data_IF_123444502219
#
_entry.id   IF_123444502219
#
_cell.length_a   1.000
_cell.length_b   1.000
_cell.length_c   1.000
_cell.angle_alpha   90.00
_cell.angle_beta   90.00
_cell.angle_gamma   90.00
#
_symmetry.space_group_name_H-M   'P 1'
#
loop_
_entity.id
_entity.type
_entity.pdbx_description
1 polymer ?
#
# COMPACT_ATOMS: atom_id res chain seq x y z
N UNK A 1 0.71 9.22 -25.37
CA UNK A 1 -0.34 9.32 -24.28
C UNK A 1 -0.80 8.79 -23.12
N UNK A 2 -1.05 9.22 -22.19
CA UNK A 2 -1.34 8.60 -20.98
C UNK A 2 -2.11 7.84 -20.82
N UNK A 3 -1.60 6.52 -20.75
CA UNK A 3 -2.97 5.60 -20.13
C UNK A 3 -3.84 5.83 -19.05
N UNK A 4 -5.36 6.01 -19.41
CA UNK A 4 -6.29 6.05 -18.17
C UNK A 4 -6.89 4.64 -18.23
N UNK A 5 -7.15 4.37 -17.15
CA UNK A 5 -8.26 3.16 -16.97
C UNK A 5 -8.92 2.95 -15.82
N UNK A 6 -10.14 2.50 -15.69
CA UNK A 6 -10.47 1.96 -14.60
C UNK A 6 -9.68 0.83 -14.12
N UNK A 7 -9.17 0.63 -12.81
CA UNK A 7 -8.55 -0.91 -12.33
C UNK A 7 -9.34 -1.61 -11.16
N UNK A 8 -10.26 -0.12 -9.98
CA UNK A 8 -11.24 -1.47 -9.59
C UNK A 8 -12.23 -0.11 -9.23
N UNK A 9 -13.97 -0.59 -9.47
CA UNK A 9 -14.61 0.16 -8.73
C UNK A 9 -15.14 0.13 -7.71
N UNK A 10 -14.65 -0.64 -6.88
CA UNK A 10 -14.78 -0.92 -5.46
C UNK A 10 -14.61 -0.34 -4.36
N UNK A 11 -14.61 0.55 -3.76
CA UNK A 11 -14.29 1.15 -2.24
C UNK A 11 -13.68 -0.51 -1.67
N UNK A 12 -12.09 -0.30 -1.03
CA UNK A 12 -11.77 -1.37 -0.77
C UNK A 12 -12.63 -1.46 0.72
N UNK A 13 -12.56 -0.62 1.47
CA UNK A 13 -13.41 -0.61 2.70
C UNK A 13 -15.31 -1.62 2.99
N UNK A 14 -15.54 -0.37 1.28
CA UNK A 14 -16.78 -1.67 1.31
C UNK A 14 -17.10 -2.84 0.77
N UNK A 15 -16.16 -3.15 0.06
CA UNK A 15 -15.73 -4.63 -0.90
C UNK A 15 -15.28 -5.62 0.74
N UNK A 16 -14.68 -5.53 0.94
CA UNK A 16 -14.14 -5.85 2.59
C UNK A 16 -15.08 -6.13 3.41
N UNK A 17 -15.98 -5.32 3.96
CA UNK A 17 -17.55 -5.68 4.97
C UNK A 17 -17.87 -6.00 3.91
N UNK A 18 -18.33 -6.12 2.83
CA UNK A 18 -19.20 -7.40 2.10
C UNK A 18 -18.35 -8.63 2.15
N UNK A 19 -17.19 -8.89 1.95
CA UNK A 19 -16.27 -10.05 1.94
C UNK A 19 -17.04 -10.74 3.47
N UNK A 20 -16.61 -9.72 5.14
CA UNK A 20 -16.98 -10.79 6.02
C UNK A 20 -18.05 -10.83 6.10
N UNK A 21 -19.46 -10.13 5.72
CA UNK A 21 -20.83 -10.27 5.58
C UNK A 21 -21.13 -11.33 4.83
N UNK A 22 -20.29 -12.18 4.06
CA UNK A 22 -21.00 -12.68 3.07
C UNK A 22 -20.23 -14.39 3.51
N UNK A 23 -18.68 -14.36 4.10
CA UNK A 23 -18.82 -15.31 4.93
C UNK A 23 -19.26 -15.64 5.94
N UNK A 24 -19.73 -14.45 6.75
CA UNK A 24 -20.10 -15.11 8.26
C UNK A 24 -21.31 -15.23 8.01
N UNK A 25 -22.46 -14.64 6.83
CA UNK A 25 -24.07 -15.45 6.26
C UNK A 25 -23.83 -16.96 6.14
N UNK A 26 -22.62 -17.38 5.06
CA UNK A 26 -22.02 -18.77 4.58
C UNK A 26 -21.95 -19.55 5.96
N UNK A 27 -21.19 -19.09 6.94
CA UNK A 27 -20.79 -19.83 7.80
C UNK A 27 -22.02 -20.08 8.81
N UNK A 28 -23.19 -19.13 8.76
CA UNK A 28 -24.51 -19.51 9.74
C UNK A 28 -25.20 -20.48 8.21
N UNK A 29 -25.09 -21.00 7.50
CA UNK A 29 -25.61 -22.04 6.28
C UNK A 29 -26.78 -21.45 5.97
N UNK A 30 -26.47 -19.77 5.85
CA UNK A 30 -27.46 -19.30 5.26
C UNK A 30 -27.40 -18.51 3.53
N UNK A 31 -28.31 -18.23 2.89
CA UNK A 31 -27.86 -17.89 1.76
C UNK A 31 -27.36 -16.66 1.89
N UNK A 32 -26.15 -16.03 1.00
CA UNK A 32 -25.74 -14.21 1.19
C UNK A 32 -26.68 -14.13 0.13
N UNK A 33 -27.83 -12.99 0.52
CA UNK A 33 -28.48 -12.86 -0.01
C UNK A 33 -28.49 -11.01 -0.46
N UNK A 34 -28.48 -10.41 -1.34
CA UNK A 34 -28.40 -8.72 -0.82
C UNK A 34 -29.04 -8.61 0.41
N UNK A 35 -30.26 -8.46 0.52
CA UNK A 35 -30.73 -8.14 1.87
C UNK A 35 -30.34 -8.82 3.38
N UNK A 36 -29.32 -9.75 3.18
CA UNK A 36 -28.98 -10.01 4.25
C UNK A 36 -27.19 -10.04 4.37
N UNK A 37 -26.78 -9.30 3.32
CA UNK A 37 -25.80 -8.68 3.12
C UNK A 37 -25.51 -6.97 4.06
N UNK A 38 -26.42 -6.58 3.37
CA UNK A 38 -27.22 -4.94 3.70
C UNK A 38 -27.12 -5.18 5.27
N UNK A 39 -28.11 -6.00 5.65
CA UNK A 39 -28.27 -6.15 7.49
C UNK A 39 -27.17 -6.83 7.59
N UNK A 40 -26.46 -7.47 7.50
CA UNK A 40 -25.31 -7.55 7.84
C UNK A 40 -23.99 -6.21 8.45
N UNK A 41 -23.87 -5.79 7.03
CA UNK A 41 -23.35 -4.24 7.26
C UNK A 41 -23.77 -3.28 7.95
N UNK A 42 -24.90 -3.39 8.08
CA UNK A 42 -25.32 -1.92 8.34
C UNK A 42 -25.49 -1.96 9.99
N UNK A 43 -25.01 -3.51 10.58
CA UNK A 43 -24.99 -3.34 12.05
C UNK A 43 -23.39 -3.07 12.81
N UNK A 44 -23.02 -2.93 11.51
CA UNK A 44 -21.62 -2.20 12.37
C UNK A 44 -21.22 -0.89 11.59
N UNK A 45 -21.41 -0.71 10.52
CA UNK A 45 -21.55 0.55 9.94
C UNK A 45 -22.62 1.21 9.31
N UNK A 46 -22.59 2.90 9.72
CA UNK A 46 -23.91 3.97 9.67
C UNK A 46 -23.77 4.11 8.03
N UNK A 47 -23.62 3.50 7.23
CA UNK A 47 -23.48 3.91 5.56
C UNK A 47 -24.78 4.08 4.64
N UNK A 48 -24.78 4.69 4.13
CA UNK A 48 -26.19 4.03 3.18
C UNK A 48 -26.52 3.23 2.85
N UNK A 49 -28.01 2.44 2.53
CA UNK A 49 -28.06 0.90 2.15
C UNK A 49 -27.99 1.08 0.59
N UNK A 50 -28.37 2.40 0.08
CA UNK A 50 -27.33 2.30 -1.85
C UNK A 50 -26.17 2.04 -1.83
N UNK A 51 -25.22 2.76 -1.33
CA UNK A 51 -23.88 2.69 -1.73
C UNK A 51 -23.75 1.49 -1.36
N UNK A 52 -23.77 0.60 -0.27
CA UNK A 52 -23.36 -0.81 -0.15
C UNK A 52 -23.93 -1.54 -1.40
N UNK A 53 -25.29 -1.52 -1.41
CA UNK A 53 -25.96 -2.31 -2.98
C UNK A 53 -24.71 -1.92 -4.01
N UNK A 54 -24.86 -0.51 -4.50
CA UNK A 54 -23.86 -0.35 -5.76
C UNK A 54 -22.44 -0.85 -5.61
N UNK A 55 -21.66 -0.68 -4.20
CA UNK A 55 -20.64 -1.48 -4.00
C UNK A 55 -20.45 -3.19 -3.92
N UNK A 56 -21.62 -3.48 -3.62
CA UNK A 56 -21.58 -5.07 -3.67
C UNK A 56 -21.37 -5.19 -5.52
N UNK A 57 -22.24 -4.66 -6.18
CA UNK A 57 -22.16 -4.39 -8.02
C UNK A 57 -21.15 -4.20 -8.18
N UNK A 58 -20.30 -3.39 -7.67
CA UNK A 58 -19.16 -3.10 -8.41
C UNK A 58 -18.08 -4.10 -7.87
N UNK A 59 -18.30 -4.81 -6.71
CA UNK A 59 -17.36 -5.89 -6.20
C UNK A 59 -17.08 -7.14 -7.17
N UNK A 60 -18.86 -6.96 -7.68
CA UNK A 60 -18.68 -8.29 -8.78
C UNK A 60 -18.33 -7.76 -10.14
N UNK A 61 -18.24 -6.61 -10.72
CA UNK A 61 -17.65 -6.27 -11.85
C UNK A 61 -16.18 -6.52 -11.45
N UNK A 62 -15.67 -6.34 -10.47
CA UNK A 62 -14.31 -6.18 -10.33
C UNK A 62 -13.85 -7.69 -10.00
N UNK A 63 -14.42 -9.06 -9.91
CA UNK A 63 -13.96 -9.79 -10.07
C UNK A 63 -14.01 -10.66 -8.29
N UNK A 64 -14.43 -9.55 -7.53
CA UNK A 64 -14.14 -10.21 -6.20
C UNK A 64 -15.16 -11.14 -5.60
N UNK A 65 -16.15 -11.36 -5.98
CA UNK A 65 -17.61 -11.98 -5.95
C UNK A 65 -18.28 -12.18 -6.91
N UNK A 66 -18.77 -13.97 -7.00
CA UNK A 66 -19.76 -13.61 -8.66
C UNK A 66 -21.57 -13.81 -8.05
N UNK A 67 -22.02 -13.91 -9.11
CA UNK A 67 -23.30 -13.92 -8.89
C UNK A 67 -23.60 -15.49 -9.02
N UNK A 68 -25.12 -15.75 -8.25
CA UNK A 68 -25.47 -17.29 -8.43
C UNK A 68 -26.93 -17.54 -7.64
N UNK A 69 -27.50 -18.49 -8.60
CA UNK A 69 -28.97 -18.76 -8.35
C UNK A 69 -28.88 -19.67 -6.99
N UNK A 70 -29.23 -19.68 -5.64
CA UNK A 70 -29.01 -20.51 -4.83
C UNK A 70 -30.72 -20.97 -4.44
N UNK A 71 -30.67 -22.32 -4.75
CA UNK A 71 -32.17 -23.05 -4.55
C UNK A 71 -32.58 -23.61 -2.89
N UNK A 72 -33.68 -22.56 -2.09
CA UNK A 72 -33.96 -23.19 -0.70
C UNK A 72 -34.90 -23.85 -0.68
N UNK A 73 -34.66 -24.69 -0.46
CA UNK A 73 -35.79 -25.82 -0.04
C UNK A 73 -36.29 -25.26 1.65
N UNK A 74 -37.22 -24.30 1.75
CA UNK A 74 -37.37 -24.07 3.42
C UNK A 74 -39.17 -24.63 3.36
N UNK A 75 -39.10 -26.14 3.92
CA UNK A 75 -39.69 -27.00 3.96
C UNK A 75 -41.05 -27.05 2.72
N UNK A 76 -40.58 -26.56 1.42
CA UNK A 76 -41.81 -27.01 0.55
C UNK A 76 -40.66 -27.67 -0.71
N UNK A 77 -41.55 -28.62 -1.23
CA UNK A 77 -40.97 -29.93 -2.41
C UNK A 77 -40.68 -29.12 -3.52
N UNK A 78 -40.99 -27.69 -3.76
CA UNK A 78 -40.44 -26.61 -5.23
C UNK A 78 -39.70 -25.73 -4.14
N UNK A 79 -38.44 -25.61 -4.56
CA UNK A 79 -37.46 -24.93 -4.19
C UNK A 79 -37.29 -23.52 -4.31
N UNK A 80 -37.58 -22.22 -3.46
CA UNK A 80 -37.35 -20.95 -4.02
C UNK A 80 -36.36 -20.76 -4.18
N UNK A 81 -35.61 -20.18 -5.63
CA UNK A 81 -34.49 -19.40 -6.26
C UNK A 81 -34.16 -18.32 -5.57
N UNK A 82 -33.45 -17.44 -5.17
CA UNK A 82 -32.95 -16.89 -5.07
C UNK A 82 -31.57 -16.26 -5.74
N UNK A 83 -31.21 -14.58 -5.81
CA UNK A 83 -29.66 -14.55 -5.95
C UNK A 83 -28.92 -14.62 -4.94
N UNK A 84 -28.02 -14.95 -5.00
CA UNK A 84 -26.37 -15.00 -4.07
C UNK A 84 -25.15 -14.74 -4.56
N UNK A 85 -24.35 -14.47 -3.57
CA UNK A 85 -23.36 -14.07 -3.92
C UNK A 85 -21.75 -15.16 -3.27
N UNK A 86 -21.36 -15.32 -3.90
CA UNK A 86 -19.94 -16.15 -3.76
C UNK A 86 -18.97 -15.15 -3.64
N UNK A 87 -17.81 -15.62 -2.45
CA UNK A 87 -15.99 -15.09 -2.98
C UNK A 87 -15.57 -16.26 -3.69
N UNK A 88 -14.96 -15.56 -4.64
CA UNK A 88 -14.04 -16.04 -5.76
C UNK A 88 -12.27 -16.09 -5.28
N UNK A 89 -12.41 -17.40 -4.88
CA UNK A 89 -11.31 -17.73 -4.30
C UNK A 89 -9.88 -17.95 -5.44
N UNK A 90 -8.85 -17.49 -5.16
CA UNK A 90 -7.67 -17.37 -6.47
C UNK A 90 -7.34 -18.80 -6.38
N UNK A 91 -7.45 -19.47 -5.23
CA UNK A 91 -7.35 -21.26 -5.66
C UNK A 91 -8.52 -21.99 -5.97
N UNK A 92 -9.40 -21.75 -6.39
CA UNK A 92 -10.99 -22.31 -6.99
C UNK A 92 -11.32 -21.76 -8.50
N UNK A 93 -10.12 -21.12 -8.90
CA UNK A 93 -10.48 -20.06 -10.26
C UNK A 93 -10.46 -21.39 -11.28
N UNK A 94 -10.07 -22.48 -10.80
CA UNK A 94 -10.39 -23.80 -12.47
C UNK A 94 -11.72 -24.27 -12.44
N UNK A 95 -12.51 -24.06 -12.32
CA UNK A 95 -13.65 -24.98 -12.07
C UNK A 95 -13.53 -25.44 -14.08
N UNK A 96 -13.24 -26.84 -14.14
CA UNK A 96 -12.92 -27.17 -15.33
C UNK A 96 -14.34 -27.49 -16.15
N UNK A 97 -14.83 -26.48 -17.05
CA UNK A 97 -15.92 -27.23 -18.07
C UNK A 97 -16.02 -28.63 -18.39
N UNK A 98 -17.06 -29.11 -18.99
CA UNK A 98 -17.31 -30.47 -18.99
C UNK A 98 -16.50 -31.44 -20.08
N UNK A 99 -15.35 -30.34 -20.71
CA UNK A 99 -14.92 -30.65 -21.98
C UNK A 99 -13.71 -30.09 -22.23
N UNK A 100 -12.97 -29.86 -20.44
CA UNK A 100 -11.67 -30.00 -19.89
C UNK A 100 -11.11 -28.56 -20.12
N UNK A 101 -12.14 -27.55 -20.75
CA UNK A 101 -11.58 -25.98 -20.59
C UNK A 101 -11.58 -25.29 -19.73
N UNK A 102 -11.11 -24.19 -19.46
CA UNK A 102 -10.38 -23.25 -18.31
C UNK A 102 -11.58 -22.08 -18.76
N UNK A 103 -12.44 -21.82 -18.35
CA UNK A 103 -13.35 -20.90 -18.11
C UNK A 103 -12.64 -19.27 -16.95
N UNK A 104 -11.78 -19.56 -16.94
CA UNK A 104 -11.12 -18.71 -15.84
C UNK A 104 -10.11 -17.73 -16.62
N UNK A 105 -10.08 -17.58 -17.56
CA UNK A 105 -9.27 -16.82 -18.33
C UNK A 105 -10.26 -15.38 -18.34
N UNK A 106 -11.24 -15.14 -18.56
CA UNK A 106 -12.21 -14.22 -19.15
C UNK A 106 -12.20 -12.59 -18.03
N UNK A 107 -12.37 -13.49 -16.87
CA UNK A 107 -12.90 -12.57 -15.56
C UNK A 107 -11.92 -11.91 -14.54
N UNK A 108 -10.18 -11.91 -15.62
CA UNK A 108 -9.62 -11.48 -14.31
C UNK A 108 -9.57 -9.29 -15.16
N UNK A 109 -9.70 -8.64 -14.97
CA UNK A 109 -9.66 -7.22 -15.53
C UNK A 109 -8.15 -6.86 -15.53
N UNK A 110 -7.34 -7.12 -16.98
CA UNK A 110 -6.05 -7.34 -16.88
C UNK A 110 -4.72 -7.20 -16.30
N UNK A 111 -4.41 -8.27 -15.64
CA UNK A 111 -3.27 -9.29 -14.70
C UNK A 111 -2.21 -8.21 -15.25
N UNK A 112 -2.22 -8.07 -17.07
CA UNK A 112 -1.06 -8.38 -17.58
C UNK A 112 0.14 -6.79 -17.18
N UNK A 113 -0.72 -5.60 -16.33
CA UNK A 113 -0.11 -4.76 -16.29
C UNK A 113 1.18 -4.59 -15.16
N UNK A 114 0.83 -5.41 -14.53
CA UNK A 114 1.44 -5.54 -12.96
C UNK A 114 1.23 -4.41 -11.96
N UNK A 115 0.05 -3.44 -12.53
CA UNK A 115 -0.33 -2.39 -11.70
C UNK A 115 -1.10 -2.19 -11.12
N UNK A 116 -1.09 -1.63 -9.93
CA UNK A 116 -2.04 -1.32 -8.54
C UNK A 116 -3.49 -1.04 -8.70
N UNK A 117 -4.42 -1.30 -8.07
CA UNK A 117 -5.40 -1.28 -8.15
C UNK A 117 -6.18 -0.14 -8.00
N UNK A 118 -5.80 0.79 -6.30
CA UNK A 118 -5.64 1.76 -5.68
C UNK A 118 -4.61 2.97 -6.14
N UNK A 119 -5.35 4.11 -6.30
CA UNK A 119 -4.05 5.54 -5.81
C UNK A 119 -3.36 5.80 -5.17
N UNK A 120 -2.04 5.50 -5.24
CA UNK A 120 -0.90 5.38 -4.33
C UNK A 120 -0.91 6.61 -3.46
N UNK A 121 -1.67 7.97 -3.87
CA UNK A 121 -1.79 9.11 -3.35
C UNK A 121 -3.11 9.24 -1.98
N UNK A 122 -3.97 9.00 -2.62
CA UNK A 122 -5.49 8.76 -1.63
C UNK A 122 -6.21 7.33 -1.29
N UNK A 123 -5.36 6.68 -1.80
CA UNK A 123 -5.52 4.99 -1.76
C UNK A 123 -7.15 4.57 -2.47
N UNK A 124 -7.96 5.26 -2.67
CA UNK A 124 -9.11 5.37 -3.05
C UNK A 124 -9.35 4.65 -4.55
N UNK A 125 -10.23 3.72 -4.65
CA UNK A 125 -10.32 3.19 -6.42
C UNK A 125 -11.23 4.34 -7.44
N UNK A 126 -11.02 3.71 -8.62
CA UNK A 126 -12.14 4.24 -9.75
C UNK A 126 -10.81 4.85 -10.48
N UNK A 127 -10.86 5.33 -11.81
CA UNK A 127 -10.44 5.65 -12.54
C UNK A 127 -8.36 6.38 -12.29
N UNK A 128 -7.89 5.78 -12.74
CA UNK A 128 -6.47 6.28 -12.73
C UNK A 128 -5.77 5.92 -13.91
N UNK A 129 -4.31 7.02 -13.65
CA UNK A 129 -3.44 6.51 -14.40
C UNK A 129 -1.95 5.97 -14.35
N UNK A 130 -1.52 5.29 -14.88
CA UNK A 130 -0.69 4.54 -14.70
C UNK A 130 0.63 4.78 -15.45
N UNK A 131 1.56 4.44 -14.53
CA UNK A 131 3.07 5.26 -14.48
C UNK A 131 3.92 3.94 -14.84
N UNK A 132 4.45 4.33 -16.02
CA UNK A 132 5.61 3.56 -17.26
C UNK A 132 6.40 2.75 -17.06
N UNK A 133 6.65 3.54 -15.14
CA UNK A 133 8.72 3.02 -14.96
C UNK A 133 7.89 2.40 -13.21
N UNK A 134 7.07 2.58 -12.95
CA UNK A 134 6.35 1.58 -11.57
C UNK A 134 5.13 1.15 -11.74
N UNK A 135 4.72 0.31 -10.24
CA UNK A 135 3.38 -0.31 -10.53
C UNK A 135 2.57 0.48 -10.01
N UNK A 136 2.73 1.64 -9.61
CA UNK A 136 1.79 3.01 -9.00
C UNK A 136 1.10 3.21 -10.06
N UNK A 137 -0.23 3.39 -9.05
CA UNK A 137 -1.22 4.62 -10.24
C UNK A 137 -1.62 5.34 -9.50
N UNK A 138 -2.45 6.73 -10.15
CA UNK A 138 -2.53 7.56 -9.36
C UNK A 138 -3.80 8.36 -10.06
N UNK A 139 -5.19 8.99 -9.28
CA UNK A 139 -5.98 9.89 -9.99
C UNK A 139 -5.50 10.61 -10.50
N UNK A 140 -6.10 11.54 -11.61
CA UNK A 140 -5.38 12.56 -12.44
C UNK A 140 -5.74 13.87 -11.53
N UNK A 141 -6.31 13.97 -10.50
CA UNK A 141 -6.65 15.23 -8.83
C UNK A 141 -4.78 15.24 -8.73
N UNK A 142 -5.03 13.64 -8.01
CA UNK A 142 -4.34 13.29 -6.99
C UNK A 142 -2.18 13.13 -7.67
N UNK A 143 -2.49 13.23 -8.50
CA UNK A 143 -1.24 13.14 -9.82
C UNK A 143 -0.31 14.99 -9.70
N UNK A 144 -1.29 15.70 -9.21
CA UNK A 144 -1.13 17.12 -8.67
C UNK A 144 -0.61 17.95 -9.92
N UNK A 145 -1.24 18.17 -10.57
CA UNK A 145 -1.72 19.35 -11.66
C UNK A 145 -0.30 19.81 -12.53
N UNK A 146 1.20 19.43 -12.25
CA UNK A 146 1.72 20.13 -13.40
C UNK A 146 2.53 19.30 -14.33
N UNK A 147 1.98 17.88 -14.43
CA UNK A 147 2.80 16.40 -14.82
C UNK A 147 1.84 15.25 -15.97
N UNK A 148 0.95 16.37 -16.24
CA UNK A 148 0.86 15.78 -17.38
C UNK A 148 1.42 16.15 -18.89
N UNK A 149 2.58 15.83 -19.22
CA UNK A 149 3.32 16.68 -20.24
C UNK A 149 2.74 16.03 -21.35
N UNK A 150 2.87 17.05 -22.43
CA UNK A 150 2.59 16.60 -23.63
C UNK A 150 3.44 15.20 -24.74
N UNK A 151 4.15 14.90 -23.69
CA UNK A 151 5.21 13.94 -24.16
C UNK A 151 4.55 12.39 -23.96
N UNK A 152 5.22 11.38 -24.68
CA UNK A 152 5.03 10.20 -25.24
C UNK A 152 4.40 9.39 -23.76
N UNK A 153 5.34 9.66 -22.77
CA UNK A 153 5.55 8.85 -21.34
C UNK A 153 5.48 9.22 -20.49
N UNK A 154 4.21 8.87 -19.38
CA UNK A 154 3.94 9.28 -18.22
C UNK A 154 4.82 8.68 -16.94
N UNK A 155 5.24 9.77 -15.96
CA UNK A 155 6.28 9.36 -14.61
C UNK A 155 5.14 9.74 -13.56
N UNK A 156 4.85 9.18 -12.30
CA UNK A 156 3.95 9.61 -11.61
C UNK A 156 4.94 10.44 -9.95
N UNK A 157 4.43 11.00 -9.41
CA UNK A 157 4.80 11.94 -8.58
C UNK A 157 6.03 11.06 -7.65
N UNK A 158 6.05 10.05 -7.03
CA UNK A 158 6.67 9.24 -6.85
C UNK A 158 8.41 9.19 -7.54
N UNK A 159 8.06 8.31 -8.27
CA UNK A 159 9.30 8.52 -9.75
C UNK A 159 10.28 9.71 -9.70
N UNK A 160 8.99 10.46 -9.53
CA UNK A 160 9.95 12.00 -10.25
C UNK A 160 10.68 12.63 -8.84
N UNK A 161 10.10 12.46 -7.32
CA UNK A 161 10.97 12.38 -5.95
C UNK A 161 11.94 12.07 -5.78
N UNK A 162 11.89 10.28 -6.29
CA UNK A 162 13.24 9.39 -6.47
C UNK A 162 14.67 10.16 -7.33
N UNK A 163 14.02 10.79 -8.21
CA UNK A 163 15.06 11.53 -9.78
C UNK A 163 15.55 13.33 -8.83
N UNK A 164 14.48 13.14 -8.46
CA UNK A 164 14.79 14.69 -7.52
C UNK A 164 15.29 15.47 -6.68
N UNK A 165 15.84 13.79 -5.20
CA UNK A 165 16.52 13.95 -4.13
C UNK A 165 17.80 13.30 -4.37
N UNK A 166 17.98 13.30 -5.73
CA UNK A 166 19.60 12.95 -6.64
C UNK A 166 20.46 13.91 -6.25
N UNK A 167 20.43 15.10 -5.12
CA UNK A 167 21.46 15.93 -4.52
C UNK A 167 22.50 14.86 -3.76
N UNK A 168 22.21 13.65 -3.91
CA UNK A 168 22.98 13.06 -3.62
C UNK A 168 24.10 12.04 -4.26
N UNK A 169 23.63 12.18 -5.53
CA UNK A 169 24.33 11.86 -7.10
C UNK A 169 25.54 11.55 -6.75
N UNK A 170 26.88 12.42 -5.90
CA UNK A 170 27.65 12.39 -5.82
C UNK A 170 28.27 11.28 -4.93
N UNK A 171 27.72 10.33 -3.83
CA UNK A 171 27.70 9.97 -2.91
C UNK A 171 27.82 8.66 -3.67
N UNK A 172 29.20 7.30 -3.16
CA UNK A 172 29.17 6.05 -3.37
C UNK A 172 27.48 5.62 -3.11
N UNK A 173 27.15 4.30 -3.91
CA UNK A 173 26.10 3.51 -3.53
C UNK A 173 25.68 2.68 -2.05
N UNK A 174 27.11 2.25 -2.18
CA UNK A 174 27.39 1.51 -1.13
C UNK A 174 27.84 2.28 0.32
N UNK A 175 28.20 3.58 0.23
CA UNK A 175 27.49 4.67 1.37
C UNK A 175 25.98 5.18 1.71
N UNK A 176 25.41 5.10 0.87
CA UNK A 176 23.96 5.06 0.96
C UNK A 176 23.20 4.18 1.07
N UNK A 177 23.59 2.77 0.81
CA UNK A 177 22.90 2.15 1.23
C UNK A 177 23.30 1.61 3.08
N UNK A 178 24.77 2.12 3.24
CA UNK A 178 24.99 1.60 4.92
C UNK A 178 24.53 2.49 5.15
N UNK A 179 24.20 4.06 5.23
CA UNK A 179 23.25 4.71 5.77
C UNK A 179 21.62 4.49 5.83
N UNK A 180 21.15 3.74 4.64
CA UNK A 180 19.92 3.22 4.98
C UNK A 180 19.64 1.91 6.16
N UNK A 181 20.70 1.03 5.64
CA UNK A 181 21.03 0.50 6.54
C UNK A 181 20.81 0.83 7.87
N UNK A 182 21.48 1.51 8.42
CA UNK A 182 20.77 2.47 9.76
C UNK A 182 19.70 2.78 10.28
N UNK A 183 19.04 3.49 9.40
CA UNK A 183 17.65 3.50 8.97
C UNK A 183 16.81 2.69 9.38
N UNK A 184 16.40 1.71 8.53
CA UNK A 184 15.83 0.13 8.48
C UNK A 184 16.15 -0.03 9.63
N UNK A 185 17.59 -0.59 10.09
CA UNK A 185 17.35 -0.84 11.15
C UNK A 185 16.49 -0.58 12.94
N UNK A 186 16.68 0.82 13.09
CA UNK A 186 16.10 1.96 13.52
C UNK A 186 14.49 1.03 13.66
N UNK A 187 14.47 1.57 12.63
CA UNK A 187 12.35 1.39 12.33
C UNK A 187 11.88 0.52 12.40
N UNK A 188 12.70 -0.64 12.39
CA UNK A 188 12.37 -1.87 13.01
C UNK A 188 12.53 -2.49 14.43
N UNK A 189 13.36 -1.65 14.86
CA UNK A 189 13.56 -2.00 16.43
C UNK A 189 12.28 -1.06 16.96
N UNK A 190 12.02 0.11 16.38
CA UNK A 190 10.92 0.85 16.52
C UNK A 190 9.35 0.35 16.48
N UNK A 191 9.46 -0.06 15.22
CA UNK A 191 8.05 -0.71 14.80
C UNK A 191 7.87 -2.09 14.55
N UNK A 192 7.86 -3.00 15.41
CA UNK A 192 8.41 -4.33 15.57
C UNK A 192 7.47 -5.34 14.86
N UNK A 193 6.62 -4.86 14.88
CA UNK A 193 5.36 -5.49 14.33
C UNK A 193 4.96 -5.43 12.87
N UNK A 194 5.14 -4.24 12.40
CA UNK A 194 5.27 -3.54 10.95
C UNK A 194 6.50 -4.57 10.20
N UNK A 195 7.45 -5.50 10.72
CA UNK A 195 8.78 -6.19 10.40
C UNK A 195 8.64 -7.65 9.98
N UNK A 196 7.11 -8.43 10.03
CA UNK A 196 6.33 -9.45 9.44
C UNK A 196 5.37 -8.74 8.71
N UNK A 197 5.57 -9.40 7.37
CA UNK A 197 4.49 -9.43 6.71
C UNK A 197 3.15 -9.99 7.32
N UNK A 198 2.13 -9.16 6.89
CA UNK A 198 0.45 -9.73 7.55
C UNK A 198 0.71 -11.34 6.97
N UNK A 199 0.17 -11.48 8.07
CA UNK A 199 -0.08 -13.19 8.73
C UNK A 199 -1.95 -13.46 7.66
N UNK A 200 -1.52 -14.36 6.29
CA UNK A 200 -2.58 -15.22 5.38
C UNK A 200 -3.62 -15.82 6.34
N UNK A 201 -2.81 -16.63 7.63
CA UNK A 201 -3.91 -16.97 8.65
C UNK A 201 -4.89 -16.26 9.26
N UNK A 202 -4.31 -15.25 9.67
CA UNK A 202 -5.45 -13.59 9.96
C UNK A 202 -6.13 -13.31 8.76
N UNK A 203 -5.38 -12.85 8.05
CA UNK A 203 -5.87 -12.38 6.90
C UNK A 203 -5.73 -12.85 5.73
N UNK A 204 -6.85 -13.83 5.30
CA UNK A 204 -6.80 -14.90 4.26
C UNK A 204 -7.27 -14.46 3.13
N UNK A 205 -8.25 -13.35 2.73
CA UNK A 205 -8.50 -12.06 1.99
C UNK A 205 -7.60 -10.98 1.53
N UNK A 206 -6.29 -10.92 2.20
CA UNK A 206 -5.22 -9.88 2.12
C UNK A 206 -4.84 -9.61 0.57
N UNK A 207 -4.56 -10.92 -0.43
CA UNK A 207 -4.39 -10.51 -1.68
C UNK A 207 -5.48 -10.25 -2.53
N UNK A 208 -6.72 -10.19 -2.10
CA UNK A 208 -7.72 -10.13 -2.64
C UNK A 208 -7.99 -8.80 -2.98
N UNK A 209 -6.59 -7.48 -2.10
CA UNK A 209 -6.94 -6.41 -2.01
C UNK A 209 -5.48 -5.62 -2.75
N UNK A 210 -4.69 -6.01 -2.41
CA UNK A 210 -2.94 -6.16 -2.20
C UNK A 210 -2.01 -7.04 -3.43
N UNK A 211 -2.01 -5.77 -4.74
CA UNK A 211 -1.21 -6.05 -5.24
C UNK A 211 0.09 -6.20 -5.02
N UNK A 212 0.72 -5.17 -4.64
CA UNK A 212 2.19 -5.38 -4.46
C UNK A 212 2.62 -5.38 -2.67
N UNK A 213 2.40 -6.38 -2.04
CA UNK A 213 2.89 -6.85 -0.27
C UNK A 213 4.41 -6.58 -0.07
N UNK A 214 4.58 -5.86 0.52
CA UNK A 214 5.67 -5.66 1.29
C UNK A 214 5.23 -5.16 2.86
N UNK A 215 6.92 -5.27 3.60
CA UNK A 215 7.19 -5.23 4.87
C UNK A 215 8.75 -5.06 5.11
N UNK A 216 8.89 -4.67 6.49
CA UNK A 216 9.94 -3.92 6.51
C UNK A 216 11.22 -5.03 6.72
N UNK A 217 10.72 -6.89 6.34
CA UNK A 217 11.83 -7.24 6.14
C UNK A 217 12.06 -7.50 4.74
N UNK A 218 11.33 -7.54 3.96
CA UNK A 218 11.45 -7.49 2.35
C UNK A 218 12.23 -5.70 1.86
N UNK A 219 11.59 -4.86 2.60
CA UNK A 219 12.36 -3.58 2.48
C UNK A 219 14.19 -3.74 2.89
N UNK A 220 14.24 -4.31 3.83
CA UNK A 220 15.50 -4.47 4.45
C UNK A 220 16.99 -5.28 3.72
N UNK A 221 15.89 -6.26 2.84
CA UNK A 221 16.87 -7.15 1.91
C UNK A 221 17.10 -5.93 0.43
N UNK A 222 16.35 -5.15 0.75
CA UNK A 222 16.37 -4.69 -0.93
C UNK A 222 17.35 -3.53 -0.38
N UNK A 223 17.58 -3.23 1.07
CA UNK A 223 18.57 -2.13 1.16
C UNK A 223 20.18 -3.16 1.14
N UNK A 224 20.01 -4.07 1.71
CA UNK A 224 21.49 -4.92 1.72
C UNK A 224 21.67 -5.55 0.45
N UNK A 225 20.98 -5.33 -0.92
CA UNK A 225 20.92 -5.83 -1.72
C UNK A 225 20.79 -4.62 -2.82
N UNK A 226 21.71 -3.38 -2.15
CA UNK A 226 22.06 -2.02 -2.82
C UNK A 226 20.82 -1.62 -3.89
N UNK A 227 19.41 -2.03 -4.06
CA UNK A 227 18.73 -1.74 -4.74
C UNK A 227 17.88 0.06 -5.31
N UNK A 228 18.50 0.58 -4.11
CA UNK A 228 17.72 2.03 -3.60
C UNK A 228 18.78 2.77 -4.20
N UNK A 229 18.91 3.32 -5.42
CA UNK A 229 19.62 4.18 -5.77
C UNK A 229 19.85 5.75 -5.28
N UNK A 230 18.44 6.28 -4.36
CA UNK A 230 18.43 7.83 -3.08
C UNK A 230 17.62 7.09 -1.84
N UNK A 231 18.05 7.81 -0.97
CA UNK A 231 17.11 7.85 -0.19
C UNK A 231 15.32 8.24 -0.17
N UNK A 232 15.29 8.87 -0.82
CA UNK A 232 13.68 9.01 -1.65
C UNK A 232 12.81 7.97 -2.29
N UNK A 233 14.15 6.70 -3.08
CA UNK A 233 13.48 5.89 -3.38
C UNK A 233 13.33 4.53 -2.41
N UNK A 234 14.25 4.93 -1.54
CA UNK A 234 14.05 4.33 -0.20
C UNK A 234 12.64 4.43 0.70
N UNK A 235 12.15 5.72 0.70
CA UNK A 235 10.83 6.17 1.63
C UNK A 235 9.58 5.80 0.48
N UNK A 236 9.88 5.70 -0.82
CA UNK A 236 8.77 5.78 -1.47
C UNK A 236 8.49 4.04 -1.44
N UNK A 237 9.56 2.67 -1.02
CA UNK A 237 9.00 1.84 -0.97
C UNK A 237 8.65 1.46 0.53
N UNK A 238 8.85 2.30 1.41
CA UNK A 238 8.42 2.41 2.61
C UNK A 238 6.72 2.84 2.61
N UNK A 239 6.36 3.69 2.02
CA UNK A 239 4.99 4.19 1.48
C UNK A 239 4.19 3.31 1.00
N UNK A 240 4.54 2.05 0.15
CA UNK A 240 3.95 0.84 0.17
C UNK A 240 3.00 0.16 1.35
N UNK A 241 3.74 0.19 2.49
CA UNK A 241 3.06 -0.60 3.80
C UNK A 241 2.25 0.44 4.26
N UNK A 242 2.13 1.87 4.42
CA UNK A 242 1.25 2.96 5.32
C UNK A 242 0.09 2.58 3.61
N UNK A 243 0.02 2.50 2.54
CA UNK A 243 -0.60 2.16 1.32
C UNK A 243 -1.53 1.01 1.32
N UNK A 244 -0.83 0.07 1.74
CA UNK A 244 -1.47 -1.14 2.24
C UNK A 244 -2.25 -1.43 3.27
N UNK A 245 -1.80 -0.39 4.25
CA UNK A 245 -2.31 -0.43 5.39
C UNK A 245 -3.98 0.10 5.21
N UNK A 246 -3.80 1.07 4.63
CA UNK A 246 -5.09 2.24 4.76
C UNK A 246 -6.07 1.45 3.96
N UNK A 247 -5.57 0.52 2.60
CA UNK A 247 -6.37 -0.09 1.80
C UNK A 247 -7.57 -1.03 2.33
N UNK A 248 -6.44 -2.03 3.04
CA UNK A 248 -6.67 -3.43 3.60
C UNK A 248 -7.53 -3.09 5.39
N UNK A 249 -6.79 -2.37 5.95
CA UNK A 249 -7.44 -2.45 7.58
C UNK A 249 -8.22 -1.06 7.75
N UNK A 250 -7.89 0.25 7.05
CA UNK A 250 -8.71 1.56 6.94
C UNK A 250 -7.83 2.43 7.71
N UNK A 251 -7.77 3.61 7.29
CA UNK A 251 -7.72 4.88 7.79
C UNK A 251 -7.64 4.65 9.75
N UNK A 252 -8.25 4.67 10.37
CA UNK A 252 -8.51 4.54 11.54
C UNK A 252 -7.90 2.99 12.53
N UNK A 253 -7.66 2.20 11.81
CA UNK A 253 -6.77 0.92 12.55
C UNK A 253 -5.67 1.28 13.19
N UNK A 254 -5.14 0.44 14.42
CA UNK A 254 -4.16 0.50 14.75
C UNK A 254 -2.72 0.18 13.85
N UNK A 255 -3.15 -0.70 13.00
CA UNK A 255 -1.58 -1.04 12.22
C UNK A 255 -1.62 0.18 10.77
N UNK A 256 -2.28 1.02 10.50
CA UNK A 256 -2.63 2.40 10.00
C UNK A 256 -1.84 2.83 10.41
N UNK A 257 -2.20 3.61 11.67
CA UNK A 257 -1.47 4.71 12.49
C UNK A 257 -0.26 4.56 13.32
N UNK A 258 0.24 3.15 12.98
CA UNK A 258 1.47 2.58 13.45
C UNK A 258 2.38 2.76 11.69
N UNK A 259 1.88 2.33 10.94
CA UNK A 259 2.42 2.30 9.67
C UNK A 259 2.57 4.08 9.17
N UNK A 260 1.60 5.14 9.68
CA UNK A 260 1.54 6.61 9.49
C UNK A 260 2.85 6.95 10.31
N UNK A 261 3.58 7.05 11.76
CA UNK A 261 4.29 7.19 12.42
C UNK A 261 5.61 6.76 11.68
N UNK A 262 5.80 5.44 11.03
CA UNK A 262 6.71 4.90 10.71
C UNK A 262 7.43 5.97 9.64
N UNK A 263 6.31 5.82 8.52
CA UNK A 263 6.69 7.05 7.32
C UNK A 263 7.10 8.10 7.64
N UNK A 264 6.51 8.91 9.17
CA UNK A 264 7.06 10.50 9.70
C UNK A 264 8.67 10.10 10.02
N UNK A 265 9.01 9.15 11.12
CA UNK A 265 10.28 8.90 11.44
C UNK A 265 10.82 8.54 10.34
N UNK A 266 10.47 7.90 9.27
CA UNK A 266 11.62 7.73 8.23
C UNK A 266 11.42 8.71 7.18
N UNK A 267 11.15 9.94 7.04
CA UNK A 267 10.64 11.07 6.18
C UNK A 267 12.14 11.91 7.14
N UNK A 268 12.19 12.27 8.73
CA UNK A 268 13.03 12.31 9.29
C UNK A 268 14.30 12.68 9.62
N UNK A 269 14.01 10.97 9.06
CA UNK A 269 15.86 9.85 9.01
C UNK A 269 16.52 10.32 7.74
N UNK A 270 15.79 10.60 6.73
CA UNK A 270 15.84 10.97 5.56
C UNK A 270 16.56 13.05 5.35
N UNK A 271 15.66 13.37 6.34
CA UNK A 271 15.47 14.98 6.32
C UNK A 271 17.40 15.41 6.80
N UNK A 272 17.69 14.65 7.85
CA UNK A 272 18.78 14.45 8.64
C UNK A 272 19.95 13.82 8.10
N UNK A 273 19.50 12.91 7.00
CA UNK A 273 20.62 12.53 5.91
C UNK A 273 20.93 13.44 4.80
N UNK A 274 20.24 13.74 4.36
CA UNK A 274 20.11 14.75 3.15
C UNK A 274 20.41 16.18 3.74
N UNK A 275 20.62 16.35 5.33
CA UNK A 275 20.99 18.08 5.56
C UNK A 275 22.48 17.55 5.68
N UNK A 276 23.22 16.54 6.20
CA UNK A 276 24.82 15.97 5.99
C UNK A 276 24.75 14.99 6.27
N UNK A 277 25.26 14.33 4.89
CA UNK A 277 25.38 12.69 4.68
C UNK A 277 26.78 12.09 5.80
N UNK A 278 27.73 13.32 5.41
CA UNK A 278 28.61 13.11 6.49
C UNK A 278 28.54 13.01 7.99
N UNK A 279 27.85 13.74 8.58
CA UNK A 279 27.11 13.73 9.94
C UNK A 279 26.35 12.29 10.40
N UNK A 280 25.18 12.44 9.46
CA UNK A 280 24.21 11.13 9.73
C UNK A 280 25.32 10.06 9.76
N UNK A 281 26.19 9.66 8.90
CA UNK A 281 27.17 8.30 8.27
C UNK A 281 28.14 8.38 10.11
N UNK A 282 28.92 9.66 10.31
CA UNK A 282 29.60 9.31 11.76
C UNK A 282 28.94 9.28 12.83
N UNK A 283 27.83 9.79 12.89
CA UNK A 283 26.68 9.77 14.36
C UNK A 283 26.07 8.39 14.63
N UNK A 284 25.91 7.53 13.60
CA UNK A 284 25.37 6.24 13.74
C UNK A 284 26.67 5.59 13.52
N UNK A 285 27.54 5.04 12.66
CA UNK A 285 28.64 4.49 12.50
C UNK A 285 29.70 4.55 14.53
N UNK A 286 29.74 5.47 14.65
CA UNK A 286 30.45 5.99 15.87
C UNK A 286 32.15 5.61 16.18
N UNK A 287 32.71 5.81 15.23
CA UNK A 287 34.09 5.67 15.48
C UNK A 287 34.55 6.66 16.12
N UNK A 288 35.85 6.36 16.54
CA UNK A 288 36.55 7.25 17.73
C UNK A 288 36.95 8.72 17.18
N UNK A 289 36.29 9.46 18.11
CA UNK A 289 36.01 10.68 17.75
C UNK A 289 35.06 11.84 16.80
N UNK A 290 34.18 10.46 16.81
CA UNK A 290 33.43 10.72 15.24
C UNK A 290 32.51 12.42 15.05
N UNK A 291 32.28 12.83 16.60
CA UNK A 291 31.97 14.27 15.79
C UNK A 291 32.94 14.93 15.43
N UNK A 292 34.45 15.07 15.80
CA UNK A 292 35.35 15.80 15.79
C UNK A 292 35.76 15.67 13.68
N UNK A 293 35.99 14.61 13.51
CA UNK A 293 35.86 14.49 11.87
C UNK A 293 35.05 15.59 11.07
N UNK A 294 35.47 16.02 10.28
CA UNK A 294 34.87 16.87 9.26
C UNK A 294 34.49 16.88 8.32
N UNK A 295 33.28 17.68 7.66
CA UNK A 295 32.61 16.88 6.79
C UNK A 295 32.88 17.98 5.44
N UNK A 296 32.42 17.40 4.04
CA UNK A 296 32.60 18.26 2.91
C UNK A 296 31.34 18.85 2.23
N UNK A 297 31.35 20.00 2.85
CA UNK A 297 32.07 21.05 3.30
C UNK A 297 31.89 20.96 4.47
N UNK A 298 32.89 21.72 5.15
CA UNK A 298 33.14 21.50 6.48
C UNK A 298 32.42 22.37 7.40
N UNK A 299 31.59 22.16 8.27
CA UNK A 299 30.58 23.12 8.78
C UNK A 299 30.84 24.48 9.22
N UNK A 300 30.46 25.37 9.68
CA UNK A 300 30.50 26.51 10.40
C UNK A 300 30.43 26.00 11.98
N UNK A 301 31.44 26.78 12.89
CA UNK A 301 32.01 26.99 14.03
C UNK A 301 31.04 27.54 14.44
N UNK A 302 30.21 27.61 15.49
CA UNK A 302 29.28 28.88 16.26
C UNK A 302 29.42 28.69 17.73
N UNK A 303 29.29 29.31 18.56
CA UNK A 303 29.05 29.42 19.69
C UNK A 303 27.02 29.68 19.75
N UNK A 304 26.43 28.43 20.37
CA UNK A 304 25.15 28.86 20.54
C UNK A 304 24.40 28.94 21.52
N UNK A 305 23.24 29.89 21.98
CA UNK A 305 22.54 29.68 23.39
C UNK A 305 21.55 29.30 23.55
N UNK A 306 21.08 28.25 23.79
CA UNK A 306 19.34 28.31 24.22
C UNK A 306 19.05 29.28 25.39
N UNK A 307 17.38 29.05 25.37
CA UNK A 307 17.19 29.59 26.69
C UNK A 307 17.30 29.04 28.13
N UNK A 308 18.41 29.78 29.00
CA UNK A 308 18.17 29.32 30.36
C UNK A 308 19.80 28.37 30.24
N UNK A 309 20.56 28.19 29.26
CA UNK A 309 21.66 27.73 28.83
C UNK A 309 22.76 28.94 28.92
N UNK A 310 23.90 28.40 29.45
CA UNK A 310 25.45 29.22 28.90
C UNK A 310 25.40 28.74 27.48
N UNK A 311 26.14 29.86 26.09
CA UNK A 311 27.00 29.74 24.59
C UNK A 311 27.16 28.34 25.23
N UNK A 312 27.39 27.51 24.45
CA UNK A 312 27.84 26.04 24.13
C UNK A 312 28.32 26.16 22.48
N UNK A 313 29.81 25.24 22.31
CA UNK A 313 29.84 25.75 20.58
C UNK A 313 29.36 24.40 20.27
N UNK A 314 28.61 24.68 18.88
CA UNK A 314 27.78 23.69 17.54
C UNK A 314 28.36 23.98 16.80
N UNK A 315 28.27 23.21 15.95
CA UNK A 315 28.31 23.15 14.23
C UNK A 315 26.90 23.36 13.47
#
# INVERSE_FOLDING_TARGET
MVRVCVRRNSDSQHSRAIYEAIKGICYQKQCPNEERILRFVLREFDWKPADILKQLHFAVEDGLFRESIAISHKGSKKGNEQMSYRIINTDNAVELDANGNSQAEELRPDEDSGHDWYCFDCQESGEVILCEFCPRVFHRKCAKAHYISQEEHWKCPSCKVGEENNSMSSLPKEKVAKMLEFTIKRLREKFSELTKHVSIEHCPDYDLYINHSTDLSCIETDVVEEKFASPGQFLEELKYILHNAIIYFGDDDEFTVMAEELIEDAKQEIEEMLLCPDCYYLSNSKPKDWFCQPCNPPHELVWAQMKSQPPWPAK
#
